data_IF_129106094051
#
_entry.id   IF_129106094051
#
_cell.length_a   1.000
_cell.length_b   1.000
_cell.length_c   1.000
_cell.angle_alpha   90.00
_cell.angle_beta   90.00
_cell.angle_gamma   90.00
#
_symmetry.space_group_name_H-M   'P 1'
#
loop_
_entity.id
_entity.type
_entity.pdbx_description
1 polymer ?
#
# COMPACT_ATOMS: atom_id res chain seq x y z
N UNK A 1 13.64 -26.83 -18.58
CA UNK A 1 12.77 -26.63 -17.51
C UNK A 1 13.46 -25.92 -16.58
N UNK A 2 13.00 -24.73 -16.13
CA UNK A 2 13.61 -23.80 -14.94
C UNK A 2 12.98 -24.55 -13.76
N UNK A 3 13.86 -24.96 -12.76
CA UNK A 3 13.60 -25.66 -11.80
C UNK A 3 12.75 -24.98 -10.99
N UNK A 4 11.44 -24.99 -11.05
CA UNK A 4 10.52 -24.23 -9.88
C UNK A 4 11.16 -25.00 -8.84
N UNK A 5 11.92 -23.95 -8.07
CA UNK A 5 12.06 -24.21 -6.63
C UNK A 5 10.70 -24.12 -5.65
N UNK A 6 10.71 -25.05 -4.84
CA UNK A 6 9.66 -25.10 -3.75
C UNK A 6 10.30 -24.41 -2.85
N UNK A 7 9.33 -23.22 -2.97
CA UNK A 7 9.69 -21.90 -2.45
C UNK A 7 7.92 -21.07 -1.73
N UNK A 8 8.31 -20.74 -0.35
CA UNK A 8 6.79 -20.01 -0.03
C UNK A 8 7.55 -18.50 0.45
N UNK A 9 6.60 -17.78 -0.37
CA UNK A 9 7.12 -15.99 -0.14
C UNK A 9 6.18 -15.56 0.64
N UNK A 10 6.74 -15.21 1.58
CA UNK A 10 5.53 -14.21 3.04
C UNK A 10 6.07 -12.92 2.88
N UNK A 11 5.61 -11.95 3.17
CA UNK A 11 5.65 -10.38 2.58
C UNK A 11 4.73 -9.68 3.41
N UNK A 12 5.46 -8.72 4.49
CA UNK A 12 4.84 -7.54 5.43
C UNK A 12 3.45 -6.90 4.55
N UNK A 13 2.16 -6.58 5.41
CA UNK A 13 1.81 -5.36 4.26
C UNK A 13 2.07 -4.07 4.55
N UNK A 14 3.05 -3.83 4.78
CA UNK A 14 3.64 -2.90 5.22
C UNK A 14 3.00 -1.50 6.45
N UNK A 15 3.22 -0.14 6.96
CA UNK A 15 3.32 -0.52 8.18
C UNK A 15 2.67 1.43 7.69
N UNK A 16 2.53 1.56 6.52
CA UNK A 16 1.08 3.04 6.37
C UNK A 16 -0.06 2.87 6.51
N UNK A 17 -0.43 1.82 6.92
CA UNK A 17 -2.27 1.82 7.31
C UNK A 17 -3.10 2.83 7.98
N UNK A 18 -2.23 3.95 8.87
CA UNK A 18 -2.96 4.87 10.02
C UNK A 18 -1.90 6.49 9.34
N UNK A 19 -0.98 6.07 8.19
CA UNK A 19 0.16 7.15 7.19
C UNK A 19 -1.60 8.46 6.37
N UNK A 20 -1.28 9.32 6.67
CA UNK A 20 -1.92 10.49 5.79
C UNK A 20 -1.30 10.68 4.32
N UNK A 21 -1.02 9.42 3.51
CA UNK A 21 0.02 9.17 2.46
C UNK A 21 -0.94 8.77 1.19
N UNK A 22 -2.50 8.07 1.53
CA UNK A 22 -3.01 7.63 0.47
C UNK A 22 -4.32 8.20 0.60
N UNK A 23 -5.08 8.37 -0.32
CA UNK A 23 -6.47 9.00 -0.66
C UNK A 23 -7.48 7.99 -2.17
N UNK A 24 -8.44 7.96 -2.21
CA UNK A 24 -8.96 7.63 -2.65
C UNK A 24 -10.61 8.24 -3.55
N UNK A 25 -11.14 7.82 -4.42
CA UNK A 25 -12.38 8.43 -4.71
C UNK A 25 -13.05 7.69 -6.10
N UNK A 26 -13.99 8.48 -6.07
CA UNK A 26 -15.44 7.80 -7.55
C UNK A 26 -15.94 9.14 -7.68
N UNK A 27 -15.56 9.63 -9.03
CA UNK A 27 -15.73 10.79 -10.08
C UNK A 27 -16.98 10.46 -10.60
N UNK A 28 -18.18 10.94 -10.95
CA UNK A 28 -19.02 11.10 -11.66
C UNK A 28 -18.94 11.93 -13.00
N UNK A 29 -19.70 11.51 -14.11
CA UNK A 29 -19.38 12.69 -15.05
C UNK A 29 -20.27 13.99 -14.67
N UNK A 30 -19.46 15.09 -15.09
CA UNK A 30 -19.79 16.37 -14.39
C UNK A 30 -19.20 17.23 -13.67
N UNK A 31 -18.96 15.50 -12.41
CA UNK A 31 -18.36 16.27 -10.61
C UNK A 31 -17.27 16.78 -10.81
N UNK A 32 -17.18 17.85 -10.06
CA UNK A 32 -15.67 18.19 -9.70
C UNK A 32 -15.03 17.42 -8.31
N UNK A 33 -14.35 17.36 -8.08
CA UNK A 33 -13.95 16.96 -6.89
C UNK A 33 -12.11 17.33 -6.60
N UNK A 34 -12.38 17.97 -5.18
CA UNK A 34 -10.61 18.29 -4.79
C UNK A 34 -10.23 17.81 -3.56
N UNK A 35 -9.21 17.21 -4.56
CA UNK A 35 -7.86 16.55 -3.24
C UNK A 35 -6.65 17.71 -2.59
N UNK A 36 -6.71 17.81 -1.57
CA UNK A 36 -6.02 18.47 -0.64
C UNK A 36 -4.72 17.86 -0.02
N UNK A 37 -3.49 18.23 0.05
CA UNK A 37 -2.62 17.81 0.40
C UNK A 37 -2.00 18.78 0.99
N UNK A 38 -1.33 18.72 2.20
CA UNK A 38 -0.25 19.20 2.78
C UNK A 38 1.76 19.39 2.54
N UNK A 39 2.12 19.94 2.02
CA UNK A 39 3.38 19.95 2.06
C UNK A 39 4.18 20.78 3.24
N UNK A 40 4.64 19.99 4.35
CA UNK A 40 5.36 20.51 5.30
C UNK A 40 6.39 21.47 4.92
N UNK A 41 7.20 22.27 5.96
CA UNK A 41 8.14 22.96 5.75
C UNK A 41 9.54 21.88 5.74
N UNK A 42 10.46 22.33 5.29
CA UNK A 42 11.72 21.93 4.88
C UNK A 42 11.63 20.28 4.01
N UNK A 43 10.56 19.98 3.44
CA UNK A 43 10.60 19.18 2.55
C UNK A 43 11.38 19.30 1.35
N UNK A 44 12.36 18.30 1.46
CA UNK A 44 13.16 18.37 0.34
C UNK A 44 13.22 17.66 -0.94
N UNK A 45 12.16 16.93 -1.16
CA UNK A 45 11.86 16.80 -2.46
C UNK A 45 10.30 15.59 -2.29
N UNK A 46 9.39 15.80 -3.11
CA UNK A 46 7.98 14.81 -2.72
C UNK A 46 7.96 14.45 -4.30
N UNK A 47 6.70 13.41 -4.48
CA UNK A 47 6.36 13.14 -5.39
C UNK A 47 4.64 12.48 -5.46
N UNK A 48 3.76 12.24 -6.33
CA UNK A 48 2.59 12.09 -6.00
C UNK A 48 2.43 11.31 -6.84
N UNK A 49 1.34 9.82 -6.91
CA UNK A 49 1.38 9.31 -8.07
C UNK A 49 -0.52 9.01 -7.99
N UNK A 50 -1.04 9.83 -9.10
CA UNK A 50 -2.34 9.91 -9.97
C UNK A 50 -2.53 8.55 -10.17
N UNK A 51 -3.55 7.64 -9.97
CA UNK A 51 -3.63 6.39 -10.64
C UNK A 51 -5.52 6.75 -11.01
N UNK A 52 -6.12 6.21 -12.51
CA UNK A 52 -7.10 5.92 -12.78
C UNK A 52 -7.51 5.04 -13.72
N UNK A 53 -8.64 4.87 -13.89
CA UNK A 53 -9.11 3.91 -15.33
C UNK A 53 -8.62 5.03 -16.60
N UNK A 54 -7.93 4.23 -17.76
CA UNK A 54 -7.39 4.82 -18.48
C UNK A 54 -8.48 5.26 -19.74
N UNK A 55 -9.68 4.50 -19.70
CA UNK A 55 -11.12 4.64 -20.04
C UNK A 55 -11.69 6.14 -19.63
N UNK A 56 -11.09 6.63 -18.41
CA UNK A 56 -11.88 7.80 -18.16
C UNK A 56 -11.03 8.67 -18.15
N UNK A 57 -11.86 9.84 -18.85
CA UNK A 57 -11.13 11.64 -19.23
C UNK A 57 -11.63 11.83 -17.92
N UNK A 58 -10.34 12.50 -17.39
CA UNK A 58 -10.31 13.50 -15.95
C UNK A 58 -9.56 14.70 -16.36
N UNK A 59 -10.40 15.87 -16.42
CA UNK A 59 -9.09 17.02 -16.79
C UNK A 59 -8.75 17.47 -14.84
N UNK A 60 -7.27 17.75 -15.11
CA UNK A 60 -6.81 18.00 -13.62
C UNK A 60 -6.10 18.90 -14.20
N UNK A 61 -5.67 20.01 -12.59
CA UNK A 61 -4.73 20.78 -12.72
C UNK A 61 -5.21 21.06 -11.41
N UNK A 62 -3.35 21.62 -10.79
CA UNK A 62 -2.89 22.38 -9.64
C UNK A 62 -3.84 23.63 -9.24
N UNK A 63 -3.89 23.73 -7.78
CA UNK A 63 -3.22 25.23 -7.23
C UNK A 63 -2.79 25.17 -6.25
N UNK A 64 -1.63 26.12 -6.74
CA UNK A 64 -0.54 26.72 -5.47
C UNK A 64 -0.88 26.70 -4.22
N UNK A 65 -0.34 26.85 -2.96
CA UNK A 65 -0.41 27.36 -1.78
C UNK A 65 -0.71 28.69 -1.46
N UNK A 66 -0.07 29.61 -3.04
CA UNK A 66 -0.62 30.97 -2.76
C UNK A 66 -2.26 31.36 -3.86
N UNK A 67 -2.54 30.20 -3.95
CA UNK A 67 -4.05 30.08 -4.94
C UNK A 67 -4.19 30.69 -6.17
N UNK A 68 -2.77 30.37 -6.75
CA UNK A 68 -2.12 29.99 -8.46
C UNK A 68 -2.68 28.74 -8.87
N UNK A 69 -3.97 28.87 -9.64
CA UNK A 69 -3.97 27.72 -10.81
C UNK A 69 -3.38 27.66 -11.87
N UNK A 70 -2.32 26.30 -11.61
CA UNK A 70 -2.15 25.86 -12.84
C UNK A 70 -2.65 25.81 -14.39
N UNK A 71 -2.34 25.65 -15.54
CA UNK A 71 -2.65 25.16 -16.69
C UNK A 71 -3.31 23.96 -16.49
N UNK A 72 -4.23 23.51 -17.03
CA UNK A 72 -4.82 21.86 -17.32
C UNK A 72 -3.69 21.09 -17.74
N UNK A 73 -3.42 20.00 -17.48
CA UNK A 73 -2.46 18.86 -17.57
C UNK A 73 -3.34 18.87 -19.21
N UNK A 74 -2.05 18.55 -19.61
CA UNK A 74 -1.72 17.87 -21.50
C UNK A 74 -1.54 16.76 -21.43
N UNK A 75 -2.36 15.96 -21.97
CA UNK A 75 -2.53 14.43 -22.18
C UNK A 75 -1.65 13.89 -23.21
N UNK A 76 -0.79 14.97 -23.61
CA UNK A 76 0.47 14.15 -24.55
C UNK A 76 1.36 13.90 -24.02
N UNK A 77 2.53 12.95 -24.26
CA UNK A 77 3.25 12.18 -24.03
C UNK A 77 4.51 12.82 -23.81
N UNK A 78 4.54 14.11 -23.37
CA UNK A 78 5.40 14.75 -22.95
C UNK A 78 5.78 15.64 -21.51
N UNK A 79 6.74 15.76 -21.37
CA UNK A 79 7.12 15.64 -19.46
C UNK A 79 6.46 17.14 -19.94
N UNK A 80 5.84 17.71 -18.85
CA UNK A 80 5.01 18.64 -18.49
C UNK A 80 5.67 20.01 -17.65
N UNK A 81 6.57 20.72 -17.39
CA UNK A 81 7.00 21.59 -16.68
C UNK A 81 6.15 22.56 -16.08
N UNK A 82 5.98 22.87 -15.17
CA UNK A 82 5.30 23.97 -14.42
C UNK A 82 6.05 24.46 -13.19
N UNK A 83 6.31 25.59 -12.71
CA UNK A 83 6.65 26.62 -11.90
C UNK A 83 5.59 26.98 -10.77
N UNK A 84 5.83 26.67 -9.82
CA UNK A 84 4.71 27.10 -8.52
C UNK A 84 5.89 27.37 -7.15
N UNK A 85 6.08 28.70 -7.18
CA UNK A 85 7.00 29.24 -6.14
C UNK A 85 7.90 28.72 -6.19
N UNK A 86 9.20 28.42 -5.31
CA UNK A 86 9.99 27.60 -5.23
C UNK A 86 10.30 26.36 -5.40
N UNK A 87 9.19 25.93 -5.86
CA UNK A 87 8.85 24.77 -6.58
C UNK A 87 8.93 24.43 -7.57
N UNK A 88 9.66 23.52 -8.62
CA UNK A 88 9.47 23.42 -10.37
C UNK A 88 8.66 21.65 -10.54
N UNK A 89 7.32 21.64 -10.93
CA UNK A 89 6.74 20.19 -11.18
C UNK A 89 6.91 19.76 -12.35
N UNK A 90 7.66 18.56 -12.63
CA UNK A 90 7.58 17.58 -13.66
C UNK A 90 6.22 16.94 -13.65
N UNK A 91 5.74 16.60 -14.27
CA UNK A 91 3.94 15.98 -14.63
C UNK A 91 4.79 15.42 -15.85
N UNK A 92 4.46 13.48 -15.39
CA UNK A 92 4.24 12.77 -16.63
C UNK A 92 3.51 12.33 -16.92
N UNK A 93 2.59 12.32 -17.96
CA UNK A 93 0.98 11.91 -18.03
C UNK A 93 1.16 10.46 -18.97
N UNK A 94 1.26 9.70 -18.25
CA UNK A 94 1.82 7.99 -18.51
C UNK A 94 0.25 7.25 -19.77
N UNK A 95 0.83 6.53 -20.28
CA UNK A 95 0.14 5.77 -21.05
C UNK A 95 0.23 3.95 -20.36
N UNK A 96 -1.39 3.58 -20.55
CA UNK A 96 -1.02 2.21 -19.89
C UNK A 96 -0.08 1.30 -20.63
N UNK A 97 0.62 0.71 -19.55
CA UNK A 97 1.16 -0.50 -19.95
C UNK A 97 0.77 -1.77 -20.69
N UNK A 98 1.66 -2.78 -21.52
CA UNK A 98 1.30 -3.98 -22.00
C UNK A 98 0.59 -4.80 -21.13
N UNK A 99 0.44 -4.85 -19.60
CA UNK A 99 0.10 -5.74 -18.74
C UNK A 99 -1.30 -4.65 -17.71
N UNK A 100 -1.95 -3.64 -18.29
CA UNK A 100 -2.48 -2.72 -17.08
C UNK A 100 -3.50 -1.95 -17.70
N UNK A 101 -4.89 -2.05 -17.84
CA UNK A 101 -5.20 -1.01 -18.11
C UNK A 101 -5.83 0.49 -17.40
N UNK A 102 -5.10 0.15 -16.85
CA UNK A 102 -4.84 1.74 -15.77
C UNK A 102 -3.68 2.34 -16.08
N UNK A 103 -3.94 3.86 -16.03
CA UNK A 103 -3.28 4.87 -16.38
C UNK A 103 -2.23 5.17 -14.72
N UNK A 104 -1.09 6.07 -14.98
CA UNK A 104 -0.53 6.46 -14.06
C UNK A 104 -0.11 7.85 -14.48
N UNK A 105 -0.31 9.20 -13.82
CA UNK A 105 -0.04 10.45 -13.73
C UNK A 105 0.87 10.73 -12.50
N UNK A 106 2.26 11.01 -12.64
CA UNK A 106 3.60 10.84 -11.97
C UNK A 106 3.84 12.26 -12.04
N UNK A 107 3.68 13.40 -10.24
CA UNK A 107 4.39 14.36 -10.14
C UNK A 107 5.43 14.20 -9.50
N UNK A 108 6.67 15.00 -10.20
CA UNK A 108 7.74 15.45 -9.23
C UNK A 108 7.42 16.27 -8.60
N UNK A 109 7.81 16.86 -7.87
CA UNK A 109 8.16 18.14 -6.91
C UNK A 109 9.68 18.44 -6.14
N UNK A 110 10.19 19.51 -7.05
CA UNK A 110 11.39 19.06 -7.25
C UNK A 110 11.98 20.65 -6.72
N UNK A 111 12.84 21.01 -5.56
CA UNK A 111 13.09 22.16 -4.84
C UNK A 111 14.04 23.33 -5.68
N UNK A 112 14.08 24.73 -6.64
CA UNK A 112 14.35 25.11 -6.88
C UNK A 112 15.87 25.72 -6.29
N UNK A 113 16.01 25.67 -4.89
CA UNK A 113 16.81 25.98 -3.78
C UNK A 113 17.05 24.84 -3.12
N UNK A 114 16.47 24.64 -1.60
CA UNK A 114 16.49 23.51 -1.33
C UNK A 114 15.27 22.71 -0.40
N UNK A 115 14.29 23.83 -0.28
CA UNK A 115 12.97 22.81 0.05
C UNK A 115 11.75 23.07 -0.89
N UNK A 116 10.62 22.37 -0.98
CA UNK A 116 9.59 22.81 -2.10
C UNK A 116 8.99 23.92 -1.25
N UNK A 117 8.33 24.58 -1.78
CA UNK A 117 6.94 25.64 -1.49
C UNK A 117 5.78 25.03 -0.18
N UNK A 118 6.28 25.01 0.30
CA UNK A 118 4.76 24.41 2.16
C UNK A 118 3.56 25.00 1.88
N UNK A 119 2.68 24.36 2.65
CA UNK A 119 1.34 24.80 2.19
C UNK A 119 0.62 23.58 1.91
N UNK A 120 -0.67 24.36 1.61
CA UNK A 120 -1.73 23.53 1.03
C UNK A 120 -1.98 23.33 -0.41
N UNK A 121 -1.42 22.04 -1.09
CA UNK A 121 -1.71 22.04 -2.68
C UNK A 121 -3.05 21.33 -2.95
N UNK A 122 -3.92 21.69 -4.07
CA UNK A 122 -5.10 21.17 -4.61
C UNK A 122 -4.75 20.84 -5.22
N UNK A 123 -5.21 19.83 -5.35
CA UNK A 123 -5.42 19.04 -7.63
C UNK A 123 -7.23 18.79 -7.20
N UNK A 124 -7.57 19.29 -8.32
CA UNK A 124 -8.53 19.64 -8.93
C UNK A 124 -8.75 18.72 -9.71
N UNK A 125 -9.67 17.72 -9.87
CA UNK A 125 -10.39 16.54 -11.15
C UNK A 125 -11.70 17.00 -11.11
N UNK A 126 -11.83 17.36 -12.66
CA UNK A 126 -12.91 17.13 -13.53
C UNK A 126 -13.59 16.08 -14.58
N UNK A 127 -14.54 15.51 -14.11
CA UNK A 127 -15.11 14.51 -14.42
C UNK A 127 -15.63 14.85 -16.27
N UNK A 128 -14.99 14.57 -17.13
CA UNK A 128 -15.45 14.99 -18.57
C UNK A 128 -16.02 13.80 -19.19
N UNK A 129 -15.46 12.86 -19.37
CA UNK A 129 -15.99 11.05 -19.85
C UNK A 129 -15.97 9.98 -18.90
N UNK A 130 -16.45 9.74 -17.91
CA UNK A 130 -16.52 9.06 -17.01
C UNK A 130 -17.29 7.41 -17.09
N UNK A 131 -15.93 6.60 -17.11
CA UNK A 131 -16.85 4.72 -17.26
C UNK A 131 -16.64 4.12 -15.94
N UNK A 132 -15.46 4.43 -15.04
CA UNK A 132 -15.35 3.75 -14.05
C UNK A 132 -15.61 4.70 -12.97
N UNK A 133 -14.52 5.84 -12.76
CA UNK A 133 -14.86 7.20 -12.16
C UNK A 133 -14.03 6.93 -11.07
N UNK A 134 -13.00 5.68 -10.81
CA UNK A 134 -11.99 4.83 -9.59
C UNK A 134 -11.04 6.15 -9.57
N UNK A 135 -10.31 6.62 -8.50
CA UNK A 135 -9.08 7.71 -8.28
C UNK A 135 -8.55 7.12 -7.37
N UNK A 136 -7.12 6.59 -7.11
CA UNK A 136 -6.23 6.74 -5.75
C UNK A 136 -5.03 7.60 -6.40
N UNK A 137 -4.26 8.36 -5.21
CA UNK A 137 -3.67 9.54 -5.08
C UNK A 137 -2.42 8.43 -3.71
N UNK A 138 -1.10 8.17 -4.63
CA UNK A 138 -0.36 8.04 -3.09
C UNK A 138 1.09 8.97 -2.96
N UNK A 139 1.48 9.76 -2.01
CA UNK A 139 2.94 9.77 -1.28
C UNK A 139 3.60 8.74 -1.02
N UNK A 140 5.03 9.30 -1.28
CA UNK A 140 5.66 8.49 -0.16
C UNK A 140 5.62 7.75 0.46
N UNK A 141 5.48 6.31 0.93
CA UNK A 141 5.24 5.62 2.54
C UNK A 141 6.98 5.38 2.74
N UNK A 142 7.15 5.28 4.13
CA UNK A 142 8.01 4.56 5.18
C UNK A 142 9.21 6.00 5.87
N UNK A 143 7.84 6.45 6.48
CA UNK A 143 8.60 7.54 7.08
C UNK A 143 9.69 8.56 6.56
N UNK A 144 9.54 9.39 5.55
CA UNK A 144 10.52 9.78 4.74
C UNK A 144 10.19 11.23 5.12
N UNK A 145 8.60 11.33 4.69
CA UNK A 145 7.84 12.96 4.82
C UNK A 145 7.92 13.34 5.86
N UNK A 146 7.62 14.85 6.37
CA UNK A 146 7.80 15.18 7.12
C UNK A 146 6.02 15.31 7.94
N UNK A 147 6.12 14.96 8.98
CA UNK A 147 4.58 14.34 9.97
C UNK A 147 3.62 15.02 9.36
N UNK A 148 3.44 16.49 9.11
CA UNK A 148 2.37 17.17 8.42
C UNK A 148 2.54 17.21 6.88
N UNK A 149 3.04 17.06 6.29
CA UNK A 149 2.80 16.09 4.88
C UNK A 149 2.20 14.90 4.72
N UNK A 150 0.97 15.49 4.22
CA UNK A 150 0.13 14.25 3.87
C UNK A 150 -1.55 14.78 3.09
N UNK A 151 -1.91 14.00 3.09
CA UNK A 151 -3.38 14.59 2.43
C UNK A 151 -4.42 14.56 3.72
N UNK A 152 -5.36 15.61 3.22
CA UNK A 152 -5.74 16.27 3.94
C UNK A 152 -7.31 15.25 4.51
N UNK A 153 -7.70 14.31 3.51
CA UNK A 153 -8.86 13.41 3.98
C UNK A 153 -7.97 11.95 3.53
N UNK A 154 -7.39 11.39 4.00
CA UNK A 154 -6.71 10.26 3.92
C UNK A 154 -7.87 9.06 3.72
N UNK A 155 -7.58 8.05 3.18
CA UNK A 155 -8.19 6.54 2.72
C UNK A 155 -7.25 5.21 3.54
N UNK A 156 -7.62 4.66 4.54
CA UNK A 156 -6.95 3.90 5.11
C UNK A 156 -7.03 2.23 4.51
N UNK A 157 -7.62 1.98 3.69
CA UNK A 157 -7.98 0.85 2.66
C UNK A 157 -7.16 1.14 1.54
N UNK A 158 -6.37 0.29 0.74
CA UNK A 158 -5.26 0.02 -0.52
C UNK A 158 -4.09 0.91 0.42
N UNK A 159 -3.57 0.51 1.51
CA UNK A 159 -2.71 0.98 1.86
C UNK A 159 -0.94 0.01 2.38
N UNK A 160 -1.23 -1.30 1.61
CA UNK A 160 -0.43 -2.22 1.21
C UNK A 160 0.81 -1.73 0.47
N UNK A 161 1.95 -1.52 0.78
CA UNK A 161 3.16 -1.76 0.33
C UNK A 161 3.54 -2.70 -1.02
N UNK A 162 3.50 -2.31 -2.20
CA UNK A 162 4.57 -3.06 -3.16
C UNK A 162 5.62 -4.08 -2.50
N UNK A 163 5.72 -5.49 -2.64
CA UNK A 163 5.07 -6.47 -3.09
C UNK A 163 4.32 -6.97 -2.62
N UNK A 164 3.28 -6.62 -1.57
CA UNK A 164 2.26 -7.31 -1.11
C UNK A 164 1.39 -7.40 -1.59
N UNK A 165 0.95 -6.95 -2.49
CA UNK A 165 -0.46 -6.56 -3.52
C UNK A 165 -0.24 -7.75 -4.65
N UNK A 166 0.77 -8.30 -4.06
CA UNK A 166 1.42 -9.38 -5.67
C UNK A 166 0.66 -11.00 -5.49
N UNK A 167 -0.42 -11.66 -6.25
CA UNK A 167 -1.36 -12.73 -6.16
C UNK A 167 -0.49 -13.73 -5.09
N UNK A 168 0.73 -14.30 -5.54
CA UNK A 168 1.17 -15.45 -5.20
C UNK A 168 2.11 -15.50 -4.23
N UNK A 169 2.17 -14.13 -3.37
CA UNK A 169 2.70 -14.00 -2.01
C UNK A 169 2.11 -14.25 -1.01
N UNK A 170 1.89 -14.90 0.38
CA UNK A 170 1.88 -14.64 1.53
C UNK A 170 1.99 -12.93 2.34
N UNK A 171 0.64 -12.42 1.78
CA UNK A 171 0.88 -11.13 2.63
C UNK A 171 0.24 -11.09 4.22
N UNK A 172 1.07 -10.77 4.93
CA UNK A 172 1.10 -10.76 6.38
C UNK A 172 1.03 -9.67 6.82
N UNK A 173 -0.38 -9.10 7.76
CA UNK A 173 -0.33 -8.18 8.72
C UNK A 173 -0.16 -8.17 10.15
N UNK A 174 -0.38 -7.32 10.80
CA UNK A 174 0.28 -6.99 11.85
C UNK A 174 -1.11 -6.96 13.18
N UNK A 175 -1.20 -7.79 14.05
CA UNK A 175 -1.80 -7.85 15.24
C UNK A 175 -1.19 -7.13 16.98
N UNK A 176 -1.61 -6.62 17.48
CA UNK A 176 -0.98 -6.71 18.61
C UNK A 176 -1.89 -7.33 19.62
N UNK A 177 -0.70 -9.02 20.12
CA UNK A 177 -1.02 -10.26 20.93
C UNK A 177 -1.35 -10.13 22.50
N UNK A 178 -0.94 -9.01 22.97
CA UNK A 178 -1.66 -8.83 24.13
C UNK A 178 -2.93 -8.22 24.18
N UNK A 179 -3.39 -7.53 23.39
CA UNK A 179 -4.84 -7.15 23.38
C UNK A 179 -5.29 -8.00 22.23
N UNK A 180 -5.06 -8.55 21.53
CA UNK A 180 -5.70 -9.09 20.34
C UNK A 180 -6.33 -8.22 19.35
N UNK A 181 -5.84 -7.54 19.07
CA UNK A 181 -6.39 -6.24 18.42
C UNK A 181 -5.40 -5.52 17.56
N UNK A 182 -5.98 -5.50 16.25
CA UNK A 182 -5.55 -5.18 14.93
C UNK A 182 -4.40 -3.93 15.37
N UNK A 183 -2.83 -3.90 14.66
CA UNK A 183 -2.28 -2.96 14.78
C UNK A 183 -2.86 -1.64 13.79
N UNK A 184 -2.71 -0.67 13.94
CA UNK A 184 -2.96 0.40 13.38
C UNK A 184 -2.55 0.62 12.30
N UNK A 185 -0.96 0.66 11.89
CA UNK A 185 -0.56 1.10 11.16
C UNK A 185 -0.17 0.00 10.14
N UNK A 186 -0.84 -1.11 10.41
CA UNK A 186 -1.04 -2.50 9.16
C UNK A 186 -1.41 -1.96 8.26
N UNK A 187 -1.20 -2.09 7.23
CA UNK A 187 -1.43 -2.24 5.27
C UNK A 187 -2.22 -2.61 5.40
N UNK A 188 -3.65 -2.18 4.77
CA UNK A 188 -4.89 -3.04 4.62
C UNK A 188 -5.09 -3.08 2.80
N UNK A 189 -5.83 -3.70 2.71
CA UNK A 189 -5.95 -4.42 1.19
C UNK A 189 -7.34 -3.01 1.18
N UNK A 190 -7.88 -3.43 -0.32
CA UNK A 190 -8.86 -2.85 -0.66
C UNK A 190 -9.62 -3.60 -1.59
N UNK A 191 -11.04 -2.97 -1.99
CA UNK A 191 -12.04 -3.78 -3.14
C UNK A 191 -11.51 -4.09 -4.61
N UNK A 192 -10.88 -3.02 -4.60
CA UNK A 192 -10.21 -3.17 -6.07
C UNK A 192 -8.87 -3.98 -6.49
N UNK A 193 -8.21 -4.28 -5.37
CA UNK A 193 -7.26 -5.29 -5.68
C UNK A 193 -7.55 -6.62 -6.37
N UNK A 194 -7.08 -6.84 -7.33
CA UNK A 194 -7.56 -8.60 -8.01
C UNK A 194 -7.55 -9.69 -6.86
N UNK A 195 -6.90 -9.68 -6.20
CA UNK A 195 -7.21 -10.57 -4.87
C UNK A 195 -6.99 -10.21 -3.38
N UNK A 196 -8.31 -10.82 -2.65
CA UNK A 196 -7.89 -10.27 -1.44
C UNK A 196 -6.45 -10.19 -0.61
N UNK A 197 -6.43 -9.31 0.16
CA UNK A 197 -4.92 -8.83 1.12
C UNK A 197 -5.64 -8.33 2.22
N UNK A 198 -4.89 -8.77 3.40
CA UNK A 198 -3.61 -9.31 3.84
C UNK A 198 -4.47 -11.29 3.46
N UNK A 199 -3.69 -11.80 3.55
CA UNK A 199 -3.97 -13.52 3.76
C UNK A 199 -4.18 -13.84 5.15
N UNK A 200 -3.78 -13.00 6.00
CA UNK A 200 -3.28 -12.95 7.79
C UNK A 200 -2.63 -12.01 8.51
N UNK A 201 -3.18 -12.22 9.42
CA UNK A 201 -1.83 -11.62 10.55
C UNK A 201 -1.42 -11.90 11.28
N UNK A 202 -0.16 -11.92 11.99
CA UNK A 202 0.70 -12.40 13.13
C UNK A 202 1.08 -11.39 13.92
N UNK A 203 1.41 -11.45 14.93
CA UNK A 203 1.73 -10.54 16.42
C UNK A 203 2.87 -9.87 15.04
N UNK A 204 2.99 -8.35 15.47
CA UNK A 204 3.85 -7.66 15.54
C UNK A 204 3.75 -6.20 15.87
N UNK A 205 3.25 -6.51 17.18
CA UNK A 205 3.13 -4.98 18.13
C UNK A 205 4.10 -5.36 19.63
N UNK A 206 5.55 -4.48 20.06
CA UNK A 206 5.90 -5.07 21.09
C UNK A 206 6.82 -6.57 20.58
N UNK A 207 7.11 -6.77 19.99
CA UNK A 207 8.00 -8.02 19.93
C UNK A 207 9.21 -8.28 20.44
N UNK A 208 9.53 -9.08 21.06
CA UNK A 208 11.08 -9.14 21.81
C UNK A 208 11.76 -10.15 20.55
N UNK A 209 12.74 -8.98 19.96
CA UNK A 209 13.43 -9.38 18.39
C UNK A 209 15.11 -9.40 19.49
N UNK A 210 15.66 -10.31 18.80
CA UNK A 210 17.46 -9.78 19.08
C UNK A 210 17.74 -8.43 18.44
N UNK A 211 19.15 -7.72 18.92
CA UNK A 211 19.27 -6.69 18.58
C UNK A 211 20.97 -7.07 18.50
N UNK A 212 21.99 -5.81 17.80
CA UNK A 212 22.90 -6.07 17.71
C UNK A 212 23.67 -5.63 18.96
N UNK A 213 24.58 -6.67 19.05
CA UNK A 213 25.25 -6.84 20.60
C UNK A 213 24.92 -7.74 21.19
N UNK A 214 23.80 -9.14 21.13
CA UNK A 214 23.38 -9.93 21.49
C UNK A 214 22.25 -9.39 22.42
N UNK A 215 21.98 -8.83 22.14
CA UNK A 215 20.81 -7.91 23.63
C UNK A 215 19.48 -8.30 22.74
N UNK A 216 18.17 -8.17 23.49
CA UNK A 216 16.69 -8.21 22.37
C UNK A 216 16.13 -6.66 23.00
N UNK A 217 15.62 -6.48 22.29
CA UNK A 217 14.54 -5.24 22.09
C UNK A 217 13.24 -5.64 21.55
N UNK A 218 11.99 -4.36 22.29
CA UNK A 218 10.96 -4.69 21.54
C UNK A 218 10.81 -3.85 20.63
N UNK A 219 10.47 -4.72 19.08
CA UNK A 219 10.22 -3.83 17.97
C UNK A 219 8.62 -3.80 17.77
N UNK A 220 8.26 -2.87 16.49
CA UNK A 220 6.94 -3.15 16.15
C UNK A 220 6.90 -2.59 14.58
N UNK A 221 5.86 -3.49 13.64
CA UNK A 221 5.75 -3.48 12.92
C UNK A 221 5.19 -4.60 11.78
N UNK A 222 4.69 -4.79 10.79
CA UNK A 222 4.55 -6.10 9.91
C UNK A 222 5.79 -6.87 9.52
N UNK A 223 7.24 -6.23 9.22
CA UNK A 223 8.37 -6.72 9.46
C UNK A 223 8.95 -7.67 10.51
N UNK A 224 8.02 -7.22 11.66
CA UNK A 224 7.93 -8.33 12.72
C UNK A 224 6.90 -9.48 12.65
N UNK A 225 5.72 -8.80 12.02
CA UNK A 225 5.09 -10.29 12.01
C UNK A 225 5.33 -11.08 10.74
N UNK A 226 6.02 -10.93 9.42
CA UNK A 226 6.06 -11.51 8.53
C UNK A 226 7.00 -13.03 9.58
N UNK A 227 7.83 -12.82 9.84
CA UNK A 227 8.80 -14.04 10.22
C UNK A 227 7.92 -14.76 11.58
N UNK A 228 7.09 -14.30 11.61
CA UNK A 228 5.71 -15.76 12.33
C UNK A 228 5.57 -16.66 11.27
N UNK A 229 4.95 -15.87 10.18
CA UNK A 229 4.15 -16.42 9.28
C UNK A 229 4.98 -17.70 8.67
N UNK A 230 6.84 -17.12 7.88
CA UNK A 230 8.09 -17.31 7.49
C UNK A 230 7.94 -18.33 8.27
N UNK A 231 8.48 -18.67 9.55
CA UNK A 231 8.77 -19.75 10.20
C UNK A 231 7.29 -20.74 10.22
N UNK A 232 6.17 -20.39 10.28
CA UNK A 232 5.19 -21.87 9.93
C UNK A 232 4.84 -21.77 8.84
N UNK A 233 5.08 -21.50 7.84
CA UNK A 233 5.87 -22.13 6.68
C UNK A 233 6.85 -22.76 6.43
N UNK A 234 7.97 -22.72 7.10
CA UNK A 234 9.30 -23.67 7.06
C UNK A 234 8.55 -24.75 8.14
N UNK A 235 7.85 -24.42 9.06
CA UNK A 235 7.36 -26.02 9.83
C UNK A 235 6.31 -26.63 8.78
N UNK A 236 5.54 -26.41 8.23
CA UNK A 236 4.79 -27.13 7.12
C UNK A 236 5.45 -27.47 5.93
N UNK A 237 6.21 -27.08 5.36
CA UNK A 237 7.42 -27.64 4.80
C UNK A 237 8.19 -28.56 5.22
N UNK A 238 8.66 -28.60 6.12
CA UNK A 238 9.41 -30.39 6.61
C UNK A 238 8.30 -31.19 6.80
N UNK A 239 6.90 -30.56 7.38
CA UNK A 239 6.20 -31.65 7.73
C UNK A 239 5.87 -32.39 6.73
N UNK A 240 5.60 -31.67 5.12
CA UNK A 240 4.92 -32.09 3.70
C UNK A 240 6.16 -32.76 3.51
N UNK A 241 7.61 -32.17 3.02
CA UNK A 241 8.21 -32.19 2.49
C UNK A 241 9.14 -33.59 2.46
N UNK A 242 10.22 -33.00 4.03
CA UNK A 242 11.10 -33.71 4.87
C UNK A 242 10.98 -34.98 5.14
N UNK A 243 9.73 -34.69 6.08
CA UNK A 243 8.81 -35.85 6.37
C UNK A 243 8.03 -36.62 5.45
N UNK A 244 7.83 -36.57 4.37
CA UNK A 244 7.14 -36.84 3.30
C UNK A 244 5.74 -37.30 3.52
N UNK A 245 5.14 -36.44 3.91
CA UNK A 245 3.53 -36.37 4.45
C UNK A 245 2.95 -36.09 3.08
N UNK A 246 3.41 -34.78 2.20
CA UNK A 246 2.96 -33.79 0.94
C UNK A 246 4.15 -33.12 0.60
N UNK A 247 5.46 -34.22 -0.41
CA UNK A 247 5.95 -33.42 -1.20
C UNK A 247 5.62 -32.25 -2.13
N UNK A 248 4.62 -31.97 -1.79
CA UNK A 248 3.79 -30.57 -3.06
C UNK A 248 3.53 -29.55 -1.97
N UNK A 249 3.67 -29.50 -1.25
CA UNK A 249 3.14 -28.46 0.14
C UNK A 249 4.31 -27.02 -0.05
N UNK A 250 3.95 -26.23 -1.07
CA UNK A 250 4.78 -24.99 -1.14
C UNK A 250 4.12 -23.88 -1.87
N UNK A 251 4.39 -23.10 -2.18
CA UNK A 251 3.71 -22.08 -2.76
C UNK A 251 2.37 -21.82 -2.27
N UNK A 252 1.29 -21.46 -2.96
CA UNK A 252 0.24 -21.43 -3.15
C UNK A 252 -0.73 -22.69 -1.80
N UNK A 253 -0.05 -23.69 -1.85
CA UNK A 253 -0.90 -25.07 -1.19
C UNK A 253 -0.58 -24.19 0.42
N UNK A 254 0.29 -23.72 0.83
CA UNK A 254 0.80 -23.47 1.76
C UNK A 254 0.00 -22.34 2.30
N UNK A 255 -0.23 -21.43 1.33
CA UNK A 255 -1.44 -19.90 1.53
C UNK A 255 -2.31 -20.92 2.05
N UNK A 256 -2.97 -21.42 1.33
CA UNK A 256 -4.41 -22.42 0.74
C UNK A 256 -4.58 -22.84 2.42
N UNK A 257 -3.54 -23.25 2.78
CA UNK A 257 -3.79 -23.91 4.30
C UNK A 257 -3.56 -23.14 5.40
N UNK A 258 -2.57 -22.29 5.45
CA UNK A 258 -2.26 -21.35 6.67
C UNK A 258 -3.98 -19.99 6.85
N UNK A 259 -4.12 -19.81 5.51
CA UNK A 259 -5.61 -19.22 5.34
C UNK A 259 -6.74 -19.82 5.66
N UNK A 260 -6.88 -21.61 5.68
CA UNK A 260 -7.82 -22.06 6.60
C UNK A 260 -7.80 -22.18 7.64
N UNK A 261 -6.47 -22.60 8.32
CA UNK A 261 -6.39 -22.91 9.83
C UNK A 261 -6.49 -21.10 10.60
N UNK A 262 -6.38 -20.30 10.11
CA UNK A 262 -6.60 -18.58 10.50
C UNK A 262 -7.74 -18.59 11.42
N UNK A 263 -7.11 -18.30 12.50
CA UNK A 263 -8.45 -18.19 13.91
C UNK A 263 -9.26 -16.71 14.00
N UNK A 264 -10.26 -16.24 13.99
CA UNK A 264 -10.80 -15.27 14.01
C UNK A 264 -10.08 -14.54 14.96
N UNK A 265 -9.95 -13.05 14.64
CA UNK A 265 -9.61 -12.14 15.62
C UNK A 265 -10.34 -10.86 15.96
N UNK A 266 -11.02 -10.60 17.23
CA UNK A 266 -11.44 -9.88 18.15
C UNK A 266 -11.99 -8.54 17.46
N UNK A 267 -13.12 -8.09 17.32
CA UNK A 267 -13.34 -7.36 16.63
C UNK A 267 -13.71 -7.11 15.16
N UNK A 268 -13.42 -8.48 14.37
CA UNK A 268 -13.97 -8.81 12.98
C UNK A 268 -15.24 -9.81 12.71
N UNK A 269 -16.08 -9.63 12.10
CA UNK A 269 -16.90 -10.24 12.20
C UNK A 269 -17.48 -11.19 10.54
N UNK A 270 -16.52 -10.88 9.71
CA UNK A 270 -16.71 -11.19 8.03
C UNK A 270 -15.00 -11.32 7.78
N UNK A 271 -15.12 -12.66 7.38
CA UNK A 271 -13.72 -13.12 6.42
C UNK A 271 -14.23 -13.71 5.01
N UNK A 272 -13.06 -13.76 4.37
CA UNK A 272 -11.54 -12.48 4.53
C UNK A 272 -12.61 -11.14 4.71
N UNK A 273 -11.31 -10.04 5.33
CA UNK A 273 -11.74 -8.55 5.17
C UNK A 273 -10.17 -8.00 4.81
N UNK A 274 -10.56 -6.62 4.46
CA UNK A 274 -9.13 -5.68 4.11
C UNK A 274 -8.35 -5.73 5.02
N UNK A 275 -8.58 -5.36 6.38
CA UNK A 275 -7.90 -5.85 7.24
C UNK A 275 -7.15 -6.40 7.86
N UNK A 276 -7.54 -8.10 8.53
CA UNK A 276 -7.39 -9.38 8.18
C UNK A 276 -7.16 -10.41 8.08
N UNK A 277 -7.54 -10.22 6.75
CA UNK A 277 -7.62 -11.25 5.67
C UNK A 277 -8.44 -12.49 6.16
N UNK A 278 -7.62 -13.67 6.22
CA UNK A 278 -8.50 -14.90 6.55
C UNK A 278 -8.36 -14.97 8.43
N UNK A 279 -7.78 -13.91 9.27
CA UNK A 279 -7.74 -14.10 10.37
C UNK A 279 -6.10 -14.02 11.31
N UNK A 280 -5.84 -14.19 12.23
CA UNK A 280 -4.60 -14.16 12.37
C UNK A 280 -4.13 -15.70 12.68
N UNK A 281 -2.69 -15.88 12.46
CA UNK A 281 -2.10 -17.16 11.92
C UNK A 281 -2.43 -18.25 13.31
N UNK A 282 -2.73 -19.08 12.78
CA UNK A 282 -2.63 -20.20 13.85
C UNK A 282 -2.58 -21.56 12.92
N UNK A 283 -0.57 -22.32 13.52
CA UNK A 283 -0.39 -23.22 12.62
C UNK A 283 -0.75 -24.69 13.06
N UNK A 284 -1.26 -24.87 14.30
CA UNK A 284 -1.56 -26.29 14.60
C UNK A 284 -2.83 -26.07 13.85
N UNK A 285 -3.75 -25.50 13.56
CA UNK A 285 -5.11 -25.42 12.45
C UNK A 285 -4.61 -25.64 11.55
N UNK A 286 -3.39 -25.23 10.35
CA UNK A 286 -3.06 -24.97 9.43
C UNK A 286 -1.93 -26.39 8.94
N UNK A 287 -1.97 -27.24 9.63
CA UNK A 287 -1.23 -28.50 9.33
C UNK A 287 -2.28 -29.25 8.59
N UNK A 288 -2.27 -30.20 7.80
CA UNK A 288 -2.95 -30.72 7.18
C UNK A 288 -3.49 -32.05 7.40
#
# INVERSE_FOLDING_TARGET
MANVGRSVICVGSGNNGNDRIHTAGRLQQGQSEIVEMSIGAYETTLNLQLWKAYADEIEIFLETPAGENLPVLSEKIDIQRYRAGETELLIYYGKPGPFQVTQEIYFDFIPRGTYLTPGVWKIHLQGRRIKEGNYNLWLPGGNVLNTVTGFYRPVATETLTIPSTAAKVITVGAYDSRLNAYADFSGRGGENLSYPKPDLVAPGVDILAPSVGGSYTGVTGTSFATPFVTGSAALMMEWGITRRNDPFLWGEKVKAYLRRGARPLPGFDRYPNESVGWGRLCIEESIP
#
